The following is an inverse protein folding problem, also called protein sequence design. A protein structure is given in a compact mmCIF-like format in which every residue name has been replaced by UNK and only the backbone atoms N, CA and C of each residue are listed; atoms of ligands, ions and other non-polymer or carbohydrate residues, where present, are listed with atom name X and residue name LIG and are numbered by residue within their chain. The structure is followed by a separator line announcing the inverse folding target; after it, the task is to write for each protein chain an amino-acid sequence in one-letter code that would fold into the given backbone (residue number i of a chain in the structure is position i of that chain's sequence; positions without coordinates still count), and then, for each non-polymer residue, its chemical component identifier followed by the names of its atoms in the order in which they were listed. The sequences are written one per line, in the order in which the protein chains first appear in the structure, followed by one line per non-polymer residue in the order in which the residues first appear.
data_IF_702661246241
#
_entry.id   IF_702661246241
#
_cell.length_a   1.000
_cell.length_b   1.000
_cell.length_c   1.000
_cell.angle_alpha   90.00
_cell.angle_beta   90.00
_cell.angle_gamma   90.00
#
_symmetry.space_group_name_H-M   'P 1'
#
loop_
_entity.id
_entity.type
_entity.pdbx_description
1 polymer ?
#
# COMPACT_ATOMS: atom_id res chain seq x y z
N UNK A 1 -31.88 34.18 9.45
CA UNK A 1 -31.27 34.91 7.96
C UNK A 1 -29.94 34.92 8.77
N UNK A 2 -28.85 34.71 8.08
CA UNK A 2 -27.70 34.81 8.48
C UNK A 2 -27.10 35.95 7.35
N UNK A 3 -26.88 37.08 7.99
CA UNK A 3 -25.92 38.48 7.07
C UNK A 3 -24.89 37.53 6.30
N UNK A 4 -25.77 37.84 4.89
CA UNK A 4 -24.20 37.84 3.98
C UNK A 4 -23.27 38.99 3.91
N UNK A 5 -22.16 38.44 4.70
CA UNK A 5 -20.66 39.56 4.79
C UNK A 5 -20.67 39.83 3.30
N UNK A 6 -20.43 41.30 3.26
CA UNK A 6 -19.85 41.66 2.13
C UNK A 6 -18.47 41.29 1.39
N UNK A 7 -19.20 41.18 0.19
CA UNK A 7 -18.13 40.29 -0.93
C UNK A 7 -17.13 41.69 -0.79
N UNK A 8 -15.70 40.81 -0.30
CA UNK A 8 -14.56 41.71 -0.50
C UNK A 8 -14.32 41.65 -1.97
N UNK A 9 -14.19 43.00 -2.28
CA UNK A 9 -13.61 43.15 -4.15
C UNK A 9 -12.43 42.37 -4.05
N UNK A 10 -12.76 41.87 -5.24
CA UNK A 10 -11.85 40.90 -5.59
C UNK A 10 -11.69 39.20 -5.17
N UNK A 11 -12.21 39.24 -3.74
CA UNK A 11 -12.14 37.76 -2.94
C UNK A 11 -13.05 36.73 -3.87
N UNK A 12 -12.41 35.30 -4.23
CA UNK A 12 -13.55 34.45 -4.29
C UNK A 12 -13.67 33.33 -3.81
N UNK A 13 -15.15 33.24 -3.10
CA UNK A 13 -15.38 32.14 -2.51
C UNK A 13 -15.51 30.89 -3.43
N UNK A 14 -14.18 29.86 -2.87
CA UNK A 14 -14.62 28.96 -3.44
C UNK A 14 -15.54 27.61 -3.24
N UNK A 15 -16.67 27.30 -4.11
CA UNK A 15 -17.35 26.59 -3.45
C UNK A 15 -17.07 24.90 -4.30
N UNK A 16 -16.09 24.67 -4.25
CA UNK A 16 -15.74 22.96 -5.18
C UNK A 16 -15.77 22.49 -3.61
N UNK A 17 -15.66 22.83 -2.53
CA UNK A 17 -16.11 21.63 -1.31
C UNK A 17 -16.61 22.58 -0.14
N UNK A 18 -16.91 21.61 0.67
CA UNK A 18 -17.34 22.21 1.98
C UNK A 18 -16.39 23.34 2.76
N UNK A 19 -15.21 23.49 2.46
CA UNK A 19 -14.37 24.30 2.89
C UNK A 19 -14.59 25.70 3.36
N UNK A 20 -15.18 26.05 1.94
CA UNK A 20 -15.37 27.64 1.50
C UNK A 20 -14.30 28.67 1.25
N UNK A 21 -13.16 28.33 0.73
CA UNK A 21 -11.67 28.59 1.13
C UNK A 21 -12.52 30.04 0.46
N UNK A 22 -11.90 31.68 1.13
CA UNK A 22 -11.99 32.51 0.66
C UNK A 22 -10.49 32.61 0.22
N UNK A 23 -10.50 33.45 -1.19
CA UNK A 23 -9.05 33.23 -2.04
C UNK A 23 -8.90 34.44 -2.50
N UNK A 24 -7.95 35.18 -2.14
CA UNK A 24 -7.04 36.41 -2.87
C UNK A 24 -6.77 36.26 -4.05
N UNK A 25 -6.60 37.34 -4.57
CA UNK A 25 -6.05 37.35 -6.69
C UNK A 25 -4.87 37.17 -6.63
N UNK A 26 -4.74 36.16 -7.37
CA UNK A 26 -3.35 35.46 -7.45
C UNK A 26 -2.70 34.24 -6.03
N UNK A 27 -4.13 34.06 -5.75
CA UNK A 27 -3.52 32.91 -4.76
C UNK A 27 -4.33 31.79 -5.08
N UNK A 28 -4.17 30.77 -4.21
CA UNK A 28 -4.56 29.39 -4.49
C UNK A 28 -5.11 29.14 -3.09
N UNK A 29 -6.43 28.72 -2.92
CA UNK A 29 -7.12 27.61 -1.58
C UNK A 29 -6.15 26.83 -1.06
N UNK A 30 -7.04 26.25 0.08
CA UNK A 30 -6.57 25.31 0.79
C UNK A 30 -5.79 23.91 0.55
N UNK A 31 -6.70 23.01 -1.05
CA UNK A 31 -6.32 22.63 -1.56
C UNK A 31 -5.49 22.39 -3.13
N UNK A 32 -5.00 23.98 -3.14
CA UNK A 32 -4.28 24.12 -4.03
C UNK A 32 -4.19 24.15 -5.18
N UNK A 33 -5.84 23.02 -5.52
CA UNK A 33 -6.14 22.81 -6.82
C UNK A 33 -7.15 23.87 -7.75
N UNK A 34 -7.43 24.68 -7.16
CA UNK A 34 -8.14 26.18 -7.53
C UNK A 34 -8.01 27.39 -6.95
N UNK A 35 -7.92 28.05 -7.40
CA UNK A 35 -7.15 29.49 -7.04
C UNK A 35 -8.02 30.79 -7.83
N UNK A 36 -7.63 31.83 -7.79
CA UNK A 36 -8.68 33.42 -8.23
C UNK A 36 -7.75 33.56 -9.40
N UNK A 37 -8.11 33.75 -10.67
CA UNK A 37 -7.47 34.05 -11.66
C UNK A 37 -8.77 35.40 -11.68
N UNK A 38 -7.88 36.28 -11.98
CA UNK A 38 -8.86 37.57 -12.13
C UNK A 38 -9.95 37.81 -11.72
N UNK A 39 -10.18 37.56 -10.51
CA UNK A 39 -11.33 37.24 -9.35
C UNK A 39 -12.97 36.12 -10.22
N UNK A 40 -11.79 35.44 -10.56
CA UNK A 40 -12.74 33.91 -11.32
C UNK A 40 -12.18 32.87 -10.52
N UNK A 41 -12.70 31.54 -9.84
CA UNK A 41 -12.27 30.66 -9.76
C UNK A 41 -11.74 29.71 -10.93
N UNK A 42 -10.81 29.58 -10.83
CA UNK A 42 -10.08 28.48 -11.70
C UNK A 42 -8.98 27.34 -11.27
N UNK A 43 -9.50 26.25 -11.68
CA UNK A 43 -8.36 24.92 -11.90
C UNK A 43 -7.07 25.12 -12.09
N UNK A 44 -6.13 25.21 -10.75
CA UNK A 44 -4.99 25.35 -11.14
C UNK A 44 -3.97 23.96 -11.76
N UNK A 45 -4.70 22.88 -10.93
CA UNK A 45 -4.19 21.68 -11.57
C UNK A 45 -4.77 20.31 -12.35
N UNK A 46 -4.29 20.01 -13.17
CA UNK A 46 -5.13 19.48 -14.35
C UNK A 46 -5.29 18.10 -13.57
N UNK A 47 -6.22 17.05 -14.55
CA UNK A 47 -7.07 16.08 -14.16
C UNK A 47 -5.43 15.00 -15.05
N UNK A 48 -5.15 14.08 -14.33
CA UNK A 48 -3.97 12.80 -14.97
C UNK A 48 -5.07 11.90 -15.79
N UNK A 49 -4.71 11.94 -17.09
CA UNK A 49 -5.05 11.45 -17.93
C UNK A 49 -3.78 10.02 -18.32
N UNK A 50 -4.04 9.19 -18.15
CA UNK A 50 -3.23 8.02 -18.31
C UNK A 50 -3.38 7.58 -20.16
N UNK A 51 -2.92 7.05 -20.73
CA UNK A 51 -3.24 6.25 -21.93
C UNK A 51 -2.82 4.87 -21.84
N UNK A 52 -3.58 3.87 -21.59
CA UNK A 52 -3.56 2.50 -21.69
C UNK A 52 -2.10 2.13 -21.92
N UNK A 53 -1.91 2.51 -23.19
CA UNK A 53 -0.80 2.05 -24.01
C UNK A 53 0.19 3.24 -24.78
N UNK A 54 1.01 4.36 -23.57
CA UNK A 54 1.53 5.33 -24.62
C UNK A 54 2.60 5.05 -25.19
N UNK A 55 3.17 4.02 -25.06
CA UNK A 55 4.39 3.64 -26.19
C UNK A 55 3.80 3.04 -27.99
N UNK A 56 2.33 3.13 -28.12
CA UNK A 56 1.73 2.59 -29.20
C UNK A 56 0.45 2.89 -29.39
N UNK A 57 0.75 4.42 -29.71
CA UNK A 57 -0.71 5.01 -30.75
C UNK A 57 -0.21 4.80 -32.26
N UNK A 58 -1.73 3.80 -32.33
CA UNK A 58 -2.28 2.67 -33.55
C UNK A 58 -2.47 4.09 -34.63
N UNK A 59 -1.60 4.54 -35.36
CA UNK A 59 -1.67 5.40 -36.31
C UNK A 59 -2.31 5.34 -37.66
N UNK A 60 -2.61 3.86 -38.03
CA UNK A 60 -3.12 3.00 -39.08
C UNK A 60 -4.34 2.36 -39.24
N UNK A 61 -5.21 2.12 -37.63
CA UNK A 61 -6.61 1.65 -37.34
C UNK A 61 -7.70 2.88 -36.86
N UNK A 62 -8.09 2.90 -38.47
CA UNK A 62 -9.52 4.28 -38.56
C UNK A 62 -9.15 5.75 -38.70
N UNK A 63 -10.21 5.80 -39.16
CA UNK A 63 -10.22 7.57 -40.15
C UNK A 63 -9.71 8.64 -38.64
N UNK A 64 -8.75 9.22 -38.97
CA UNK A 64 -8.78 9.72 -37.52
C UNK A 64 -9.85 11.32 -38.06
N UNK A 65 -10.38 11.55 -36.58
CA UNK A 65 -11.44 12.35 -36.63
C UNK A 65 -10.86 13.83 -36.00
N UNK A 66 -9.47 13.61 -35.73
CA UNK A 66 -8.55 14.90 -35.13
C UNK A 66 -8.68 14.72 -33.53
N UNK A 67 -9.36 13.82 -33.34
CA UNK A 67 -8.94 13.58 -31.87
C UNK A 67 -7.88 12.57 -31.62
N UNK A 68 -6.26 13.03 -30.55
CA UNK A 68 -5.19 11.91 -30.83
C UNK A 68 -4.98 10.83 -30.03
N UNK A 69 -6.61 10.77 -29.06
CA UNK A 69 -6.54 10.10 -28.18
C UNK A 69 -8.13 9.37 -28.50
N UNK A 70 -8.25 7.96 -29.10
CA UNK A 70 -9.42 7.39 -29.19
C UNK A 70 -9.55 6.88 -27.87
N UNK A 71 -11.17 6.67 -27.37
CA UNK A 71 -11.45 6.48 -25.94
C UNK A 71 -10.92 5.16 -25.66
N UNK A 72 -11.27 4.24 -26.13
CA UNK A 72 -10.79 2.55 -25.60
C UNK A 72 -9.37 3.15 -25.06
N UNK A 73 -8.57 3.96 -25.64
CA UNK A 73 -7.08 4.02 -25.10
C UNK A 73 -6.71 4.70 -24.04
N UNK A 74 -7.79 5.28 -23.53
CA UNK A 74 -7.28 6.20 -22.14
C UNK A 74 -8.00 6.02 -21.19
N UNK A 75 -7.13 5.92 -20.03
CA UNK A 75 -7.58 5.22 -18.63
C UNK A 75 -7.24 6.74 -18.05
N UNK A 76 -8.51 7.33 -17.29
CA UNK A 76 -8.90 8.75 -16.66
C UNK A 76 -7.96 8.31 -15.34
N UNK A 77 -7.20 8.65 -14.75
CA UNK A 77 -6.76 8.29 -12.99
C UNK A 77 -7.60 9.34 -12.54
N UNK A 78 -7.68 9.06 -11.32
CA UNK A 78 -8.53 9.84 -9.92
C UNK A 78 -7.14 10.73 -9.04
N UNK A 79 -5.82 10.49 -9.88
CA UNK A 79 -5.18 11.65 -9.78
C UNK A 79 -4.98 13.21 -9.94
N UNK A 80 -5.23 14.20 -9.12
CA UNK A 80 -5.77 15.04 -9.25
C UNK A 80 -7.39 15.58 -9.59
N UNK A 81 -7.92 14.37 -9.35
CA UNK A 81 -9.32 14.47 -9.76
C UNK A 81 -10.38 15.29 -8.50
N UNK A 82 -9.27 14.98 -7.45
CA UNK A 82 -10.48 16.02 -6.08
C UNK A 82 -11.70 15.41 -5.37
N UNK A 83 -11.86 15.76 -4.52
CA UNK A 83 -12.81 15.33 -4.11
C UNK A 83 -13.59 16.04 -3.36
N UNK A 84 -14.64 15.30 -3.11
CA UNK A 84 -15.70 15.97 -1.96
C UNK A 84 -15.91 15.08 -1.14
N UNK A 85 -15.85 13.71 -1.24
CA UNK A 85 -15.94 12.93 -0.22
C UNK A 85 -16.17 12.96 1.23
N UNK A 86 -16.55 12.68 2.38
CA UNK A 86 -18.12 12.21 1.94
C UNK A 86 -19.07 13.33 1.96
N UNK A 87 -19.50 13.41 0.75
CA UNK A 87 -20.81 14.57 0.16
C UNK A 87 -21.52 14.38 -0.86
N UNK A 88 -22.44 14.93 -0.86
CA UNK A 88 -23.69 14.84 -2.03
C UNK A 88 -23.09 15.45 -3.31
N UNK A 89 -22.21 15.95 -3.61
CA UNK A 89 -21.55 16.48 -4.78
C UNK A 89 -20.94 15.33 -5.78
N UNK A 90 -21.50 15.32 -6.87
CA UNK A 90 -20.66 14.09 -7.59
C UNK A 90 -19.52 14.34 -7.78
N UNK A 91 -19.09 13.12 -8.31
CA UNK A 91 -17.50 13.15 -8.75
C UNK A 91 -17.52 14.07 -9.78
N UNK A 92 -16.39 14.70 -9.90
CA UNK A 92 -15.45 16.29 -10.70
C UNK A 92 -15.57 15.91 -11.98
N UNK A 93 -15.19 14.75 -12.29
CA UNK A 93 -15.07 13.93 -13.76
C UNK A 93 -16.17 13.02 -13.92
N UNK A 94 -16.88 12.62 -14.63
CA UNK A 94 -17.48 11.37 -15.27
C UNK A 94 -17.21 10.83 -16.65
N UNK A 95 -16.97 10.03 -16.94
CA UNK A 95 -16.49 10.17 -18.38
C UNK A 95 -16.87 8.87 -19.10
N UNK A 96 -17.94 9.00 -20.01
CA UNK A 96 -18.87 7.67 -20.95
C UNK A 96 -17.81 7.30 -22.04
N UNK A 97 -17.83 6.10 -21.92
CA UNK A 97 -16.97 5.40 -23.25
C UNK A 97 -17.78 4.12 -23.88
N UNK A 98 -17.64 4.32 -24.74
CA UNK A 98 -17.99 2.76 -25.52
C UNK A 98 -17.08 1.16 -25.79
N UNK A 99 -16.74 0.24 -24.95
CA UNK A 99 -15.94 -0.84 -25.00
C UNK A 99 -16.02 -2.02 -24.96
N UNK A 100 -15.94 -2.73 -26.50
CA UNK A 100 -16.28 -3.56 -26.49
C UNK A 100 -18.15 -3.85 -26.86
N UNK A 101 -18.58 -3.06 -27.39
CA UNK A 101 -20.50 -2.41 -27.50
C UNK A 101 -20.57 -2.66 -26.35
N UNK A 102 -20.30 -2.35 -24.92
CA UNK A 102 -20.12 -2.54 -23.69
C UNK A 102 -20.45 -0.36 -23.17
N UNK A 103 -21.42 -0.14 -23.20
CA UNK A 103 -21.80 1.34 -22.68
C UNK A 103 -20.39 1.21 -21.08
N UNK A 104 -19.75 2.02 -20.91
CA UNK A 104 -18.64 2.05 -19.78
C UNK A 104 -18.60 3.49 -18.89
N UNK A 105 -19.13 3.50 -17.65
CA UNK A 105 -19.34 4.85 -17.10
C UNK A 105 -17.95 4.59 -15.98
N UNK A 106 -16.45 5.66 -16.07
CA UNK A 106 -15.84 5.92 -15.28
C UNK A 106 -16.14 7.13 -14.30
N UNK A 107 -16.32 7.02 -12.97
CA UNK A 107 -16.26 7.94 -12.12
C UNK A 107 -15.09 8.46 -11.33
N UNK A 108 -14.68 9.17 -11.24
CA UNK A 108 -13.48 9.42 -10.85
C UNK A 108 -13.63 10.46 -9.34
N UNK A 109 -13.16 10.04 -8.30
CA UNK A 109 -13.34 11.56 -7.07
C UNK A 109 -11.78 10.33 -6.42
N UNK A 110 -11.06 11.60 -5.91
CA UNK A 110 -9.77 11.28 -5.52
C UNK A 110 -9.68 10.92 -3.77
N UNK A 111 -8.75 10.17 -3.26
CA UNK A 111 -8.89 10.18 -1.70
C UNK A 111 -8.29 11.35 -0.92
N UNK A 112 -8.94 10.87 0.38
CA UNK A 112 -7.75 12.13 1.14
C UNK A 112 -6.80 11.60 1.86
N UNK A 113 -5.95 12.26 1.34
CA UNK A 113 -4.50 11.39 1.95
C UNK A 113 -4.21 11.12 3.30
N UNK A 114 -5.00 11.74 4.57
CA UNK A 114 -5.33 11.73 5.81
C UNK A 114 -6.07 10.57 6.49
N UNK A 115 -6.65 10.12 5.12
CA UNK A 115 -6.92 8.28 5.93
C UNK A 115 -6.40 7.12 5.35
N UNK A 116 -5.22 7.53 4.11
CA UNK A 116 -4.28 6.87 3.42
C UNK A 116 -3.39 6.37 4.60
N UNK A 117 -2.83 4.78 4.60
CA UNK A 117 -1.58 4.19 5.05
C UNK A 117 -0.87 3.37 4.25
N UNK A 118 0.26 2.57 5.09
CA UNK A 118 1.09 1.69 3.94
C UNK A 118 0.93 0.50 5.04
N UNK A 119 0.51 -0.46 4.35
CA UNK A 119 1.33 -1.80 4.95
C UNK A 119 2.11 -2.67 4.79
N UNK A 120 3.55 -2.68 5.56
CA UNK A 120 4.65 -3.19 4.97
C UNK A 120 5.14 -4.46 5.08
N UNK A 121 5.17 -5.33 4.24
CA UNK A 121 5.30 -6.55 4.73
C UNK A 121 6.82 -6.92 4.96
N UNK A 122 7.67 -7.33 5.44
CA UNK A 122 8.52 -7.43 5.81
C UNK A 122 9.18 -8.95 5.93
N UNK A 123 9.51 -9.87 4.91
CA UNK A 123 10.21 -10.88 4.49
C UNK A 123 11.24 -11.79 5.41
N UNK A 124 11.63 -11.74 6.37
CA UNK A 124 13.02 -12.23 7.35
C UNK A 124 12.02 -13.46 8.43
N UNK A 125 13.09 -14.24 8.68
CA UNK A 125 12.97 -14.96 9.87
C UNK A 125 13.11 -14.11 11.12
N UNK A 126 13.82 -13.50 11.15
CA UNK A 126 13.88 -12.45 12.72
C UNK A 126 12.72 -12.16 12.89
N UNK A 127 13.19 -12.18 14.26
CA UNK A 127 11.67 -11.12 15.05
C UNK A 127 11.92 -9.92 15.09
N UNK A 128 10.66 -9.32 14.79
CA UNK A 128 10.74 -7.66 14.45
C UNK A 128 10.82 -6.67 15.90
N UNK A 129 9.28 -7.63 16.78
CA UNK A 129 8.98 -7.09 17.79
C UNK A 129 7.59 -7.62 17.88
N UNK A 130 6.90 -6.94 18.94
CA UNK A 130 5.40 -7.72 19.73
C UNK A 130 4.70 -7.45 18.79
N UNK A 131 3.13 -8.03 18.48
CA UNK A 131 2.16 -7.10 17.61
C UNK A 131 1.84 -5.98 18.54
N UNK A 132 0.91 -4.96 17.75
CA UNK A 132 0.92 -3.77 18.83
C UNK A 132 2.07 -2.87 19.25
N UNK A 133 2.91 -3.30 18.97
CA UNK A 133 4.81 -2.23 18.76
C UNK A 133 4.55 -1.30 18.36
N UNK A 134 4.68 -0.41 19.07
CA UNK A 134 4.61 1.38 18.42
C UNK A 134 5.80 1.36 17.24
N UNK A 135 5.50 1.51 16.01
CA UNK A 135 7.10 1.71 14.86
C UNK A 135 6.64 3.29 15.08
N UNK A 136 7.98 3.84 14.70
CA UNK A 136 8.54 4.75 14.35
C UNK A 136 9.63 5.72 13.64
N UNK A 137 9.41 6.36 13.25
CA UNK A 137 10.65 7.14 12.20
C UNK A 137 10.68 8.79 12.99
N UNK A 138 12.05 8.97 12.70
CA UNK A 138 12.75 9.66 13.29
C UNK A 138 11.85 10.32 14.67
N UNK A 139 12.00 9.18 15.09
CA UNK A 139 11.31 9.23 16.85
C UNK A 139 10.05 9.70 16.75
N UNK A 140 8.91 9.63 16.41
CA UNK A 140 7.49 10.29 16.28
C UNK A 140 7.05 8.37 16.10
N UNK A 141 5.91 8.45 16.34
CA UNK A 141 4.98 7.59 16.38
C UNK A 141 4.31 7.67 15.34
N UNK A 142 4.57 6.59 14.23
CA UNK A 142 3.48 6.29 12.77
C UNK A 142 2.99 5.29 12.62
N UNK A 143 2.87 4.19 13.41
CA UNK A 143 1.81 3.04 13.29
C UNK A 143 2.31 2.14 14.35
N UNK A 144 1.72 0.49 14.35
CA UNK A 144 2.59 -0.27 14.93
C UNK A 144 2.83 -1.39 13.79
N UNK A 145 3.71 -2.29 14.86
CA UNK A 145 3.36 -3.90 14.29
C UNK A 145 1.70 -4.31 14.20
N UNK A 146 1.47 -4.86 13.21
CA UNK A 146 -0.18 -5.61 13.09
C UNK A 146 -0.05 -6.97 12.96
N UNK A 147 -1.14 -7.78 12.52
CA UNK A 147 -0.84 -9.00 12.44
C UNK A 147 -0.29 -9.35 11.49
N UNK A 148 0.55 -10.99 11.58
CA UNK A 148 1.51 -11.07 11.05
C UNK A 148 0.58 -11.94 9.47
N UNK A 149 0.97 -12.04 8.75
CA UNK A 149 -0.04 -12.84 7.85
C UNK A 149 1.36 -13.60 6.58
N UNK A 150 1.16 -14.43 5.79
CA UNK A 150 1.91 -15.16 4.95
C UNK A 150 3.71 -15.63 5.79
N UNK A 151 3.40 -15.70 7.24
CA UNK A 151 4.64 -16.18 7.69
C UNK A 151 5.78 -14.75 8.02
N UNK A 152 5.44 -13.71 8.30
CA UNK A 152 5.79 -12.66 7.98
C UNK A 152 5.26 -11.67 8.86
N UNK A 153 6.21 -10.79 9.65
CA UNK A 153 5.53 -9.65 10.61
C UNK A 153 5.14 -8.59 9.57
N UNK A 154 4.22 -7.57 9.84
CA UNK A 154 3.88 -7.13 9.02
C UNK A 154 3.80 -5.51 9.88
N UNK A 155 4.03 -4.38 9.10
CA UNK A 155 3.80 -2.97 9.94
C UNK A 155 2.69 -2.36 8.91
N UNK A 156 1.65 -2.04 10.29
CA UNK A 156 0.61 -0.95 9.73
C UNK A 156 0.98 0.63 9.88
N UNK A 157 1.33 1.32 9.04
CA UNK A 157 1.92 2.62 9.14
C UNK A 157 0.93 3.70 8.83
N UNK A 158 0.63 4.68 9.01
CA UNK A 158 0.14 6.21 9.00
C UNK A 158 -1.41 6.27 9.04
N UNK A 159 -2.81 6.58 8.11
CA UNK A 159 -4.03 6.39 8.79
C UNK A 159 -4.22 7.56 10.00
N UNK A 160 -5.43 8.30 9.81
CA UNK A 160 -6.10 9.71 10.55
C UNK A 160 -5.32 9.92 11.62
N UNK A 161 -4.72 8.80 12.77
CA UNK A 161 -4.70 8.90 13.47
C UNK A 161 -3.05 10.18 14.03
N UNK A 162 -2.15 8.93 13.02
CA UNK A 162 -1.33 9.51 12.95
C UNK A 162 -1.02 10.57 11.85
N UNK A 163 -1.58 11.10 10.79
CA UNK A 163 -1.69 12.11 10.02
C UNK A 163 -2.14 13.44 10.70
N UNK A 164 -3.34 13.54 11.37
CA UNK A 164 -4.29 14.59 12.04
C UNK A 164 -4.11 14.56 13.52
N UNK A 165 -4.31 13.34 14.27
CA UNK A 165 -4.77 13.13 15.58
C UNK A 165 -3.92 13.67 16.48
N UNK A 166 -2.79 13.26 16.57
CA UNK A 166 -1.06 13.64 17.07
C UNK A 166 -0.88 15.53 17.02
N UNK A 167 0.89 15.28 17.15
CA UNK A 167 1.41 16.50 16.98
C UNK A 167 1.52 16.67 15.66
N UNK A 168 2.04 18.09 15.11
CA UNK A 168 2.11 18.64 14.07
C UNK A 168 3.30 17.78 13.47
N UNK A 169 4.07 17.52 14.59
CA UNK A 169 5.16 17.00 13.99
C UNK A 169 5.20 15.50 13.73
N UNK A 170 4.76 14.97 14.25
CA UNK A 170 3.96 13.49 13.98
C UNK A 170 3.41 12.99 12.50
N UNK A 171 2.39 14.24 12.33
CA UNK A 171 1.71 14.46 11.47
C UNK A 171 2.84 14.35 9.65
N UNK A 172 3.67 15.39 9.71
CA UNK A 172 4.23 15.68 8.83
C UNK A 172 5.33 14.90 8.64
N UNK A 173 6.26 13.98 10.12
CA UNK A 173 6.56 12.99 9.74
C UNK A 173 5.95 11.77 9.22
N UNK A 174 4.66 11.18 9.21
CA UNK A 174 4.22 10.35 9.12
C UNK A 174 4.20 10.12 7.52
N UNK A 175 3.35 11.46 6.67
CA UNK A 175 3.29 11.70 5.85
C UNK A 175 4.66 11.90 4.93
N UNK A 176 5.71 12.30 5.06
CA UNK A 176 7.07 12.44 4.66
C UNK A 176 7.64 11.11 4.50
N UNK A 177 7.56 9.94 5.40
CA UNK A 177 7.79 8.29 5.69
C UNK A 177 6.75 7.64 4.42
N UNK A 178 5.27 7.90 4.60
CA UNK A 178 4.57 7.30 3.42
C UNK A 178 5.15 7.77 2.24
N UNK A 179 5.47 9.14 1.50
CA UNK A 179 5.78 9.51 0.63
C UNK A 179 6.85 8.83 0.58
N UNK A 180 7.85 8.73 0.74
CA UNK A 180 9.58 7.86 0.61
C UNK A 180 9.27 6.70 0.58
N UNK A 181 8.15 6.03 0.97
CA UNK A 181 8.37 4.34 0.88
C UNK A 181 7.35 4.53 -0.48
N UNK A 182 6.22 5.24 -0.49
CA UNK A 182 5.56 4.98 -2.21
C UNK A 182 6.14 5.40 -3.50
N UNK A 183 7.29 6.04 -3.17
CA UNK A 183 7.83 6.49 -4.08
C UNK A 183 9.21 6.09 -4.30
N UNK A 184 9.22 4.65 -3.31
CA UNK A 184 10.38 3.72 -3.45
C UNK A 184 11.76 4.01 -2.72
N UNK A 185 11.70 4.91 -2.02
CA UNK A 185 12.99 5.78 -1.43
C UNK A 185 12.84 4.87 0.21
N UNK A 186 14.50 4.22 0.54
CA UNK A 186 14.84 3.83 1.82
C UNK A 186 13.85 4.62 3.14
N UNK A 187 13.86 3.75 3.81
CA UNK A 187 13.42 4.41 5.45
C UNK A 187 13.58 3.70 6.61
N UNK A 188 13.86 4.42 7.65
CA UNK A 188 14.56 4.14 8.95
C UNK A 188 13.54 4.06 9.83
N UNK A 189 12.90 3.06 10.74
CA UNK A 189 12.05 2.99 11.21
C UNK A 189 12.66 2.48 12.48
N UNK A 190 11.79 2.10 13.77
CA UNK A 190 12.57 1.86 14.88
C UNK A 190 10.91 0.97 15.59
N UNK A 191 11.09 0.04 15.94
CA UNK A 191 9.90 -1.01 16.16
C UNK A 191 9.99 -0.49 18.17
N UNK A 192 9.30 -0.25 19.11
CA UNK A 192 9.66 -0.59 20.56
C UNK A 192 9.46 -1.52 21.39
N UNK A 193 10.44 -1.59 21.46
CA UNK A 193 10.61 -3.36 22.60
C UNK A 193 10.96 -4.00 20.76
N UNK A 194 11.55 -3.36 19.90
CA UNK A 194 11.86 -4.34 19.07
C UNK A 194 12.62 -3.89 18.19
N UNK A 195 12.97 -4.45 17.23
CA UNK A 195 13.99 -3.90 15.99
C UNK A 195 14.52 -2.88 15.85
N UNK A 196 15.55 -2.13 14.84
CA UNK A 196 16.12 -1.25 14.12
C UNK A 196 15.40 -1.62 12.84
N UNK A 197 14.89 -0.94 11.65
CA UNK A 197 14.92 -1.33 10.18
C UNK A 197 15.11 -0.11 9.78
N UNK A 198 15.75 -0.79 8.23
CA UNK A 198 15.89 0.19 7.25
C UNK A 198 15.09 -0.92 5.91
N UNK A 199 14.14 0.03 5.63
CA UNK A 199 13.35 -0.83 4.46
C UNK A 199 12.75 0.05 3.70
N UNK A 200 12.64 -0.75 2.25
CA UNK A 200 12.54 -0.32 0.72
C UNK A 200 11.90 -1.13 -0.10
N UNK A 201 10.65 -0.57 -0.48
CA UNK A 201 10.29 -1.44 -1.66
C UNK A 201 11.35 -1.93 -2.71
N UNK A 202 10.92 -3.24 -2.63
CA UNK A 202 11.65 -4.38 -3.55
C UNK A 202 13.09 -4.52 -3.38
N UNK A 203 13.70 -4.29 -1.85
CA UNK A 203 14.82 -4.07 -1.70
C UNK A 203 15.02 -5.29 -0.37
N UNK A 204 15.93 -5.69 -0.22
CA UNK A 204 16.20 -6.46 0.74
C UNK A 204 15.75 -5.74 2.42
N UNK A 205 15.79 -5.61 3.47
CA UNK A 205 15.50 -5.14 4.49
C UNK A 205 17.24 -5.26 4.98
N UNK A 206 17.42 -3.85 6.19
CA UNK A 206 18.64 -3.81 6.66
C UNK A 206 18.16 -4.11 8.44
N UNK A 207 18.32 -5.24 9.62
CA UNK A 207 17.69 -5.44 10.54
C UNK A 207 18.26 -4.92 11.99
N UNK A 208 18.58 -4.25 12.57
CA UNK A 208 19.52 -3.77 13.47
C UNK A 208 21.35 -3.71 12.68
N UNK A 209 20.98 -3.13 12.11
CA UNK A 209 22.43 -3.22 11.20
C UNK A 209 23.08 -4.47 9.81
N UNK A 210 22.34 -5.37 9.93
CA UNK A 210 22.71 -6.34 9.60
C UNK A 210 21.43 -6.40 8.10
N UNK A 211 22.34 -6.51 7.10
CA UNK A 211 21.13 -6.65 5.80
C UNK A 211 20.47 -8.50 5.84
N UNK A 212 19.88 -8.42 5.35
CA UNK A 212 19.00 -9.39 5.40
C UNK A 212 19.21 -9.87 3.63
N UNK A 213 19.68 -11.19 3.41
CA UNK A 213 20.25 -11.94 2.61
C UNK A 213 19.31 -13.08 2.44
N UNK A 214 18.44 -13.53 2.98
CA UNK A 214 17.32 -14.97 2.77
C UNK A 214 15.79 -14.39 2.99
N UNK A 215 15.13 -14.81 2.68
CA UNK A 215 13.42 -14.20 2.51
C UNK A 215 12.98 -15.41 3.20
N UNK A 216 12.12 -15.95 4.14
CA UNK A 216 11.33 -16.29 4.69
C UNK A 216 9.95 -16.91 3.60
N UNK A 217 10.11 -18.41 3.08
CA UNK A 217 9.21 -18.43 1.87
C UNK A 217 8.14 -18.92 2.46
N UNK A 218 8.10 -18.93 3.50
CA UNK A 218 6.48 -19.96 3.82
C UNK A 218 6.51 -20.45 5.00
N UNK A 219 5.74 -20.92 5.97
CA UNK A 219 5.68 -21.77 7.25
C UNK A 219 6.48 -23.43 6.72
N UNK A 220 7.27 -23.82 8.13
CA UNK A 220 7.62 -25.10 7.76
C UNK A 220 7.11 -25.76 7.06
N UNK A 221 5.44 -26.10 6.61
CA UNK A 221 4.87 -27.35 6.43
C UNK A 221 4.49 -26.71 4.78
N UNK A 222 4.86 -25.45 4.06
CA UNK A 222 4.63 -25.07 3.07
C UNK A 222 6.07 -25.33 2.00
N UNK A 223 6.98 -25.06 3.20
CA UNK A 223 8.24 -25.09 2.62
C UNK A 223 8.70 -26.61 2.67
N UNK A 224 7.91 -27.66 3.07
CA UNK A 224 8.00 -29.14 2.82
C UNK A 224 7.48 -29.12 1.57
N UNK A 225 6.13 -28.71 1.29
CA UNK A 225 5.57 -29.20 0.09
C UNK A 225 6.11 -28.48 -0.94
N UNK A 226 7.33 -27.13 -1.09
CA UNK A 226 7.59 -26.87 -1.97
C UNK A 226 9.02 -27.54 -2.44
N UNK A 227 9.52 -27.77 -1.02
CA UNK A 227 11.06 -28.52 -1.80
C UNK A 227 11.06 -29.91 -1.57
N UNK A 228 9.87 -30.34 -1.11
CA UNK A 228 10.68 -31.91 -0.79
C UNK A 228 11.09 -32.44 -2.16
N UNK A 229 10.57 -32.27 -3.45
CA UNK A 229 11.29 -33.21 -4.45
C UNK A 229 13.27 -33.18 -4.56
N UNK A 230 13.52 -32.01 -4.24
CA UNK A 230 14.80 -31.57 -4.18
C UNK A 230 15.24 -32.32 -3.06
N UNK A 231 14.69 -32.41 -1.95
CA UNK A 231 15.72 -33.08 -0.93
C UNK A 231 15.62 -35.01 -1.13
N UNK A 232 14.44 -35.19 -1.93
CA UNK A 232 14.84 -36.77 -1.89
C UNK A 232 16.10 -37.13 -2.65
N UNK A 233 16.12 -38.63 -1.94
CA UNK A 233 17.92 -38.74 -1.90
C UNK A 233 18.72 -38.19 -1.44
N UNK A 234 18.63 -36.93 -0.82
CA UNK A 234 20.14 -36.11 -0.47
C UNK A 234 20.23 -36.41 1.05
N UNK A 235 18.81 -36.02 1.37
CA UNK A 235 18.63 -36.70 3.56
C UNK A 235 17.77 -37.66 3.61
N UNK A 236 17.98 -38.47 4.41
CA UNK A 236 17.17 -39.26 5.29
C UNK A 236 15.52 -38.35 5.77
N UNK A 237 15.83 -37.83 6.20
CA UNK A 237 14.86 -36.94 6.78
C UNK A 237 14.90 -35.61 6.47
N UNK A 238 13.95 -34.71 6.85
CA UNK A 238 14.00 -32.90 6.83
C UNK A 238 13.14 -32.44 7.53
N UNK A 239 13.54 -31.87 8.61
CA UNK A 239 12.72 -31.19 9.46
C UNK A 239 12.79 -29.41 9.40
N UNK A 240 11.79 -29.06 9.21
CA UNK A 240 11.79 -27.63 9.03
C UNK A 240 10.98 -26.58 9.89
N UNK A 241 11.86 -26.11 10.85
CA UNK A 241 11.77 -25.51 12.00
C UNK A 241 11.26 -24.04 11.88
N UNK A 242 9.79 -23.68 12.36
CA UNK A 242 8.97 -22.48 12.13
C UNK A 242 8.14 -22.12 13.20
N UNK A 243 7.84 -21.10 13.19
CA UNK A 243 7.25 -20.54 14.73
C UNK A 243 5.76 -20.79 14.23
N UNK A 244 5.36 -20.33 12.98
CA UNK A 244 3.70 -20.91 13.13
C UNK A 244 3.36 -22.53 12.77
N UNK A 245 4.52 -23.44 12.11
CA UNK A 245 3.99 -24.72 11.81
C UNK A 245 4.96 -25.27 11.58
N UNK A 246 5.87 -26.34 12.63
CA UNK A 246 7.44 -27.22 12.24
C UNK A 246 7.23 -28.28 11.45
N UNK A 247 7.56 -28.20 9.95
CA UNK A 247 7.28 -29.92 9.38
C UNK A 247 8.19 -30.78 9.46
N UNK A 248 7.47 -31.84 9.30
CA UNK A 248 9.03 -33.63 9.75
C UNK A 248 8.49 -34.20 7.82
N UNK A 249 9.19 -33.75 6.88
CA UNK A 249 9.56 -34.22 5.79
C UNK A 249 8.55 -35.82 5.55
N UNK A 250 9.36 -36.78 6.27
CA UNK A 250 9.37 -38.25 5.71
C UNK A 250 7.20 -38.49 6.42
N UNK A 251 6.88 -37.52 7.51
CA UNK A 251 5.90 -38.13 7.89
C UNK A 251 4.40 -36.61 6.72
N UNK A 252 5.14 -35.90 6.26
CA UNK A 252 4.20 -35.06 5.78
C UNK A 252 3.34 -35.60 4.71
N UNK A 253 2.86 -35.18 3.68
CA UNK A 253 1.78 -35.67 2.66
C UNK A 253 2.95 -35.31 1.38
N UNK A 254 3.67 -34.21 1.38
CA UNK A 254 4.87 -34.27 0.15
C UNK A 254 5.48 -35.28 -0.04
N UNK A 255 6.34 -36.03 1.66
CA UNK A 255 7.07 -37.53 1.65
C UNK A 255 6.31 -38.50 1.45
N UNK A 256 5.04 -38.67 1.91
CA UNK A 256 4.54 -39.58 1.61
C UNK A 256 3.93 -40.08 -0.52
N UNK A 257 3.80 -38.88 -0.89
CA UNK A 257 3.70 -38.93 -2.12
C UNK A 257 4.79 -39.51 -2.79
N UNK A 258 6.02 -39.14 -2.55
CA UNK A 258 7.59 -39.34 -2.77
C UNK A 258 8.01 -40.80 -2.51
N UNK A 259 7.25 -41.40 -1.68
CA UNK A 259 7.06 -42.73 -1.50
C UNK A 259 8.29 -43.05 -0.02
N UNK A 260 8.64 -41.64 0.27
CA UNK A 260 9.60 -41.95 1.68
C UNK A 260 9.53 -42.46 2.61
N UNK A 261 10.05 -42.99 2.89
CA UNK A 261 9.51 -44.27 4.63
C UNK A 261 9.62 -42.99 5.55
N UNK A 262 9.20 -42.99 6.94
CA UNK A 262 8.98 -42.53 8.15
C UNK A 262 10.14 -42.59 8.22
N UNK A 263 11.24 -41.37 9.05
CA UNK A 263 12.29 -42.16 9.40
C UNK A 263 11.96 -42.39 11.14
N UNK A 264 11.22 -42.27 11.98
CA UNK A 264 11.21 -42.49 13.51
C UNK A 264 11.23 -41.40 13.75
N UNK A 265 12.13 -40.10 13.47
CA UNK A 265 11.85 -39.14 14.71
C UNK A 265 10.25 -38.35 14.87
N UNK A 266 10.95 -38.00 16.32
CA UNK A 266 9.61 -37.29 17.00
C UNK A 266 10.08 -36.19 17.35
N UNK A 267 8.88 -35.15 16.43
CA UNK A 267 9.21 -33.44 17.32
C UNK A 267 8.62 -33.36 18.46
N UNK A 268 9.49 -32.83 19.44
CA UNK A 268 8.85 -32.41 21.12
C UNK A 268 7.64 -30.68 20.74
N UNK A 269 6.32 -31.62 20.34
CA UNK A 269 5.53 -30.33 19.99
C UNK A 269 4.07 -30.57 20.24
N UNK A 270 2.88 -29.93 19.87
CA UNK A 270 1.87 -30.33 19.86
C UNK A 270 1.70 -30.47 18.18
N UNK A 271 1.76 -32.52 18.43
CA UNK A 271 1.24 -32.76 16.43
C UNK A 271 -0.32 -31.99 16.53
N UNK A 272 -0.53 -31.39 15.18
CA UNK A 272 -1.39 -31.05 14.23
C UNK A 272 -2.25 -32.21 13.67
N UNK A 273 -1.53 -32.56 12.39
CA UNK A 273 -1.43 -33.85 11.36
C UNK A 273 -0.13 -34.24 11.24
N UNK A 274 -0.02 -35.50 10.28
CA UNK A 274 1.13 -36.33 10.11
C UNK A 274 2.35 -35.06 9.33
N UNK A 275 3.69 -35.09 10.30
CA UNK A 275 4.32 -34.29 9.90
C UNK A 275 4.15 -33.11 9.88
N UNK A 276 3.33 -32.62 10.73
CA UNK A 276 2.52 -31.37 11.29
C UNK A 276 2.55 -30.59 12.85
N UNK A 277 3.72 -29.54 12.84
CA UNK A 277 3.53 -29.63 14.67
C UNK A 277 3.25 -28.19 14.94
N UNK A 278 2.49 -28.12 16.16
CA UNK A 278 2.35 -26.44 16.67
C UNK A 278 3.43 -26.84 17.58
N UNK A 279 3.90 -25.34 18.30
CA UNK A 279 4.50 -25.31 19.95
C UNK A 279 5.54 -26.17 19.60
N UNK A 280 6.58 -26.11 19.05
CA UNK A 280 7.66 -26.78 19.29
C UNK A 280 8.67 -25.86 19.81
#
# INVERSE_FOLDING_TARGET
MVAAAQAEPGIVTCDACPVLCRIRPGKTGACDRYGNEDGRLARMDPLTVLARSPEVVRFLEGTYEGNPLAARDVFVSAIGAGTTYPDYKPAPFIVGAEIDGVDTITVVSEGIFSYCGLKVKIDTDRHLGPECATVRAQGEAIGHVTTAEYGSQMLSLGGVRHLTGGSKREGVVTCETLLALANGAAVELSIADGASLEVQAGRPPVIDGVLERRMRVGCGSATIGIFAQQWQGLADEVIVVDDHITGVLTEHQAGRFLGMRPAGVRVRGRRSTPGRYFQV
#
